data_IF_764248888214
#
_entry.id   IF_764248888214
#
_cell.length_a   1.000
_cell.length_b   1.000
_cell.length_c   1.000
_cell.angle_alpha   90.00
_cell.angle_beta   90.00
_cell.angle_gamma   90.00
#
_symmetry.space_group_name_H-M   'P 1'
#
loop_
_entity.id
_entity.type
_entity.pdbx_description
1 polymer ?
#
# COMPACT_ATOMS: atom_id res chain seq x y z
N UNK A 1 9.50 -10.37 -17.27
CA UNK A 1 8.44 -11.47 -16.61
C UNK A 1 7.55 -11.96 -16.85
N UNK A 2 7.36 -13.15 -16.54
CA UNK A 2 6.53 -14.29 -16.97
C UNK A 2 4.91 -13.39 -16.47
N UNK A 3 3.64 -14.24 -17.02
CA UNK A 3 2.58 -13.48 -16.45
C UNK A 3 1.76 -13.93 -15.23
N UNK A 4 2.80 -15.21 -14.73
CA UNK A 4 2.35 -16.12 -13.76
C UNK A 4 2.79 -14.52 -12.42
N UNK A 5 4.34 -14.49 -12.81
CA UNK A 5 4.83 -13.06 -11.84
C UNK A 5 3.98 -12.35 -11.22
N UNK A 6 3.55 -11.34 -12.76
CA UNK A 6 2.79 -10.07 -12.76
C UNK A 6 1.38 -10.72 -11.71
N UNK A 7 0.84 -11.64 -12.06
CA UNK A 7 -0.28 -11.70 -11.46
C UNK A 7 0.09 -12.02 -9.96
N UNK A 8 0.69 -12.67 -9.74
CA UNK A 8 1.87 -13.31 -8.12
C UNK A 8 1.56 -11.75 -7.79
N UNK A 9 2.58 -10.94 -7.91
CA UNK A 9 2.74 -9.68 -7.90
C UNK A 9 1.07 -8.32 -7.33
N UNK A 10 1.14 -8.61 -8.48
CA UNK A 10 -0.50 -8.07 -8.50
C UNK A 10 -1.21 -8.16 -6.88
N UNK A 11 -1.72 -9.72 -6.58
CA UNK A 11 -2.24 -10.61 -5.64
C UNK A 11 -1.66 -10.15 -4.87
N UNK A 12 -0.55 -10.24 -3.99
CA UNK A 12 0.43 -9.85 -3.22
C UNK A 12 0.21 -8.86 -3.16
N UNK A 13 0.15 -7.46 -3.84
CA UNK A 13 -0.18 -6.12 -3.43
C UNK A 13 -1.16 -5.74 -3.05
N UNK A 14 -2.59 -6.34 -3.99
CA UNK A 14 -3.71 -6.23 -3.47
C UNK A 14 -4.24 -6.38 -2.05
N UNK A 15 -3.25 -7.56 -1.57
CA UNK A 15 -3.75 -8.19 0.02
C UNK A 15 -3.09 -7.37 0.37
N UNK A 16 -2.01 -6.99 -0.17
CA UNK A 16 -1.02 -6.21 1.29
C UNK A 16 -1.69 -4.48 1.71
N UNK A 17 -2.57 -3.69 0.50
CA UNK A 17 -3.14 -3.12 0.71
C UNK A 17 -4.51 -2.86 1.39
N UNK A 18 -4.97 -4.10 1.99
CA UNK A 18 -6.11 -4.77 2.40
C UNK A 18 -7.27 -3.75 1.75
N UNK A 19 -7.29 -2.96 0.61
CA UNK A 19 -8.69 -2.65 0.02
C UNK A 19 -10.38 -3.00 0.69
N UNK A 20 -10.54 -4.17 0.72
CA UNK A 20 -11.44 -4.84 1.36
C UNK A 20 -12.04 -4.12 2.82
N UNK A 21 -10.60 -4.39 3.78
CA UNK A 21 -10.67 -3.90 4.85
C UNK A 21 -10.79 -2.46 5.22
N UNK A 22 -10.50 -1.43 4.60
CA UNK A 22 -9.86 0.16 4.05
C UNK A 22 -11.84 0.21 3.85
N UNK A 23 -12.19 -0.24 2.63
CA UNK A 23 -13.74 0.04 2.46
C UNK A 23 -14.48 0.39 3.76
N UNK A 24 -14.70 -0.38 4.10
CA UNK A 24 -15.73 0.22 5.30
C UNK A 24 -15.19 0.73 6.44
N UNK A 25 -14.20 1.07 6.84
CA UNK A 25 -13.61 1.83 7.29
C UNK A 25 -13.25 3.36 6.74
N UNK A 26 -12.71 3.60 5.67
CA UNK A 26 -13.38 4.68 5.25
C UNK A 26 -14.61 5.07 5.11
N UNK A 27 -15.41 4.30 4.99
CA UNK A 27 -17.06 4.74 5.08
C UNK A 27 -17.27 4.84 6.58
N UNK A 28 -17.07 4.36 7.78
CA UNK A 28 -17.50 4.96 9.10
C UNK A 28 -16.33 6.17 9.67
N UNK A 29 -15.31 6.09 8.85
CA UNK A 29 -14.30 7.77 9.22
C UNK A 29 -14.56 8.86 8.72
N UNK A 30 -15.88 8.81 7.57
CA UNK A 30 -15.99 9.61 6.78
C UNK A 30 -17.30 10.16 6.95
N UNK A 31 -18.12 9.78 7.88
CA UNK A 31 -19.35 9.44 8.27
C UNK A 31 -20.00 10.88 8.35
N UNK A 32 -20.89 11.30 7.69
CA UNK A 32 -21.05 12.81 8.29
C UNK A 32 -20.40 13.75 7.36
N UNK A 33 -19.66 13.30 6.84
CA UNK A 33 -19.10 14.25 5.72
C UNK A 33 -20.01 14.38 4.46
N UNK A 34 -19.96 15.25 3.61
CA UNK A 34 -20.42 16.32 2.18
C UNK A 34 -18.97 15.63 1.55
N UNK A 35 -20.39 14.83 0.18
CA UNK A 35 -19.50 14.59 -0.76
C UNK A 35 -18.52 15.09 -1.22
N UNK A 36 -18.38 16.19 -1.43
CA UNK A 36 -17.12 17.17 -1.63
C UNK A 36 -15.99 17.10 -1.32
N UNK A 37 -16.58 16.95 0.52
CA UNK A 37 -14.86 16.98 1.42
C UNK A 37 -14.98 15.09 1.04
N UNK A 38 -15.56 14.00 1.24
CA UNK A 38 -15.00 12.50 1.26
C UNK A 38 -14.19 12.49 -0.12
N UNK A 39 -14.70 13.02 -1.03
CA UNK A 39 -14.29 12.75 -1.98
C UNK A 39 -12.28 13.71 -2.18
N UNK A 40 -12.06 14.68 -1.90
CA UNK A 40 -10.81 15.10 -1.23
C UNK A 40 -10.34 14.04 -0.06
N UNK A 41 -10.47 13.78 0.64
CA UNK A 41 -10.07 12.98 1.48
C UNK A 41 -9.64 11.33 0.64
N UNK A 42 -10.45 11.02 0.20
CA UNK A 42 -10.28 9.52 -0.70
C UNK A 42 -9.21 10.03 -1.63
N UNK A 43 -8.72 11.51 -2.50
CA UNK A 43 -7.39 11.65 -2.90
C UNK A 43 -6.71 11.54 -2.52
N UNK A 44 -6.63 12.63 -1.40
CA UNK A 44 -5.32 12.71 -0.12
C UNK A 44 -4.82 11.25 -0.06
N UNK A 45 -5.86 10.48 0.89
CA UNK A 45 -5.61 9.13 0.76
C UNK A 45 -4.40 8.50 0.25
N UNK A 46 -5.02 7.97 -1.40
CA UNK A 46 -5.02 7.13 -2.33
C UNK A 46 -3.67 8.03 -2.75
N UNK A 47 -2.70 9.57 -3.03
CA UNK A 47 -1.94 10.28 -3.18
C UNK A 47 -0.80 9.58 -1.70
N UNK A 48 -0.86 10.28 -0.95
CA UNK A 48 -0.38 9.92 0.12
C UNK A 48 0.19 8.16 0.36
N UNK A 49 -1.01 7.49 0.55
CA UNK A 49 -0.57 6.11 0.32
C UNK A 49 0.44 5.50 -1.45
N UNK A 50 0.32 5.87 -1.87
CA UNK A 50 0.66 5.83 -3.48
C UNK A 50 2.24 6.32 -3.67
N UNK A 51 2.28 8.14 -2.62
CA UNK A 51 3.78 8.32 -2.48
C UNK A 51 4.63 7.60 -1.76
N UNK A 52 3.90 7.08 -0.27
CA UNK A 52 4.67 5.83 0.03
C UNK A 52 4.89 4.61 -0.19
N UNK A 53 4.32 4.27 -1.06
CA UNK A 53 4.53 3.07 -2.09
C UNK A 53 5.72 3.14 -3.42
N UNK A 54 5.52 4.36 -4.12
CA UNK A 54 6.92 4.85 -4.54
C UNK A 54 8.01 4.60 -4.17
N UNK A 55 8.15 5.55 -2.65
CA UNK A 55 9.17 5.79 -1.70
C UNK A 55 9.74 5.01 -1.32
N UNK A 56 8.95 3.56 -0.92
CA UNK A 56 9.58 2.22 -0.28
C UNK A 56 9.62 1.30 -1.45
N UNK A 57 9.02 1.53 -2.72
CA UNK A 57 9.77 0.41 -4.04
C UNK A 57 11.41 1.40 -4.65
N UNK A 58 11.40 2.87 -3.96
CA UNK A 58 12.91 3.07 -4.48
C UNK A 58 13.70 2.90 -3.29
N UNK A 59 13.21 3.54 -2.22
CA UNK A 59 14.34 3.31 -1.33
C UNK A 59 14.34 1.88 -0.23
N UNK A 60 13.15 1.14 -0.33
CA UNK A 60 12.60 -0.17 0.48
C UNK A 60 14.34 -0.86 0.72
N UNK A 61 14.80 -0.98 -0.16
CA UNK A 61 16.47 -1.79 0.26
C UNK A 61 17.54 -1.34 1.10
N UNK A 62 17.66 0.28 0.59
CA UNK A 62 18.07 1.21 1.53
C UNK A 62 17.71 1.21 2.72
N UNK A 63 16.21 1.28 3.18
CA UNK A 63 15.76 1.52 4.57
C UNK A 63 16.20 0.40 5.20
N UNK A 64 15.73 -1.06 4.47
CA UNK A 64 15.86 -2.21 5.18
C UNK A 64 17.39 -2.55 5.54
N UNK A 65 18.35 -2.18 4.66
CA UNK A 65 19.34 -2.35 4.65
C UNK A 65 19.99 -1.32 6.14
N UNK A 66 19.73 -0.26 6.57
CA UNK A 66 20.18 0.19 7.32
C UNK A 66 19.43 0.15 8.47
N UNK A 67 18.05 -0.32 8.45
CA UNK A 67 17.51 -0.95 9.47
C UNK A 67 17.86 -2.26 10.39
N UNK A 68 19.35 -2.44 9.31
CA UNK A 68 19.87 -3.75 9.84
C UNK A 68 19.33 -5.20 9.00
N UNK A 69 18.32 -5.12 8.46
CA UNK A 69 17.62 -5.91 7.58
C UNK A 69 17.97 -6.76 6.27
N UNK A 70 18.91 -7.63 6.24
CA UNK A 70 19.78 -8.21 5.01
C UNK A 70 18.36 -8.79 4.52
N UNK A 71 17.94 -8.78 3.29
CA UNK A 71 17.08 -9.14 2.17
C UNK A 71 16.55 -11.20 2.49
N UNK A 72 18.12 -11.40 2.73
CA UNK A 72 18.47 -12.77 2.86
C UNK A 72 17.39 -13.22 3.87
N UNK A 73 17.08 -12.67 5.02
CA UNK A 73 16.62 -13.30 6.33
C UNK A 73 14.98 -13.24 5.82
N UNK A 74 14.30 -12.35 4.82
CA UNK A 74 13.06 -12.62 4.10
C UNK A 74 12.62 -13.66 3.66
N UNK A 75 13.57 -13.98 2.99
CA UNK A 75 13.18 -15.09 1.78
C UNK A 75 13.63 -16.80 2.59
N UNK A 76 13.61 -16.80 3.75
CA UNK A 76 14.07 -18.29 4.62
C UNK A 76 12.43 -18.16 4.95
N UNK A 77 11.93 -17.20 5.61
CA UNK A 77 10.47 -17.42 6.30
C UNK A 77 9.27 -17.82 5.70
#
# INVERSE_FOLDING_TARGET
>A
MDQASLITAFVTLFVIIDPIGLAPLFVALTKGESDATRRGTAIRATLIAGALLVLFGLLGEAVLGFAGISLPAFRIA
#
